data_IF_716026379111
#
_entry.id   IF_716026379111
#
_cell.length_a   1.000
_cell.length_b   1.000
_cell.length_c   1.000
_cell.angle_alpha   90.00
_cell.angle_beta   90.00
_cell.angle_gamma   90.00
#
_symmetry.space_group_name_H-M   'P 1'
#
loop_
_entity.id
_entity.type
_entity.pdbx_description
1 polymer ?
#
# COMPACT_ATOMS: atom_id res chain seq x y z
N UNK A 1 -3.14 -7.20 9.84
CA UNK A 1 -3.24 -6.36 8.77
C UNK A 1 -3.82 -7.34 7.27
N UNK A 2 -3.92 -8.04 7.24
CA UNK A 2 -4.39 -8.98 5.89
C UNK A 2 -6.38 -9.64 6.31
N UNK A 3 -6.11 -9.39 7.19
CA UNK A 3 -7.84 -9.61 7.58
C UNK A 3 -8.83 -8.39 7.31
N UNK A 4 -7.86 -7.24 7.62
CA UNK A 4 -8.39 -5.92 7.44
C UNK A 4 -8.23 -5.46 5.88
N UNK A 5 -7.43 -5.97 4.93
CA UNK A 5 -7.19 -5.11 3.77
C UNK A 5 -7.66 -6.44 3.16
N UNK A 6 -8.68 -7.35 3.73
CA UNK A 6 -9.91 -8.22 2.91
C UNK A 6 -11.37 -8.43 2.87
N UNK A 7 -11.49 -7.39 4.18
CA UNK A 7 -12.91 -6.96 4.33
C UNK A 7 -13.20 -6.25 3.24
N UNK A 8 -14.15 -5.86 2.58
CA UNK A 8 -14.74 -4.68 1.42
C UNK A 8 -14.53 -3.11 1.62
N UNK A 9 -14.22 -3.03 3.12
CA UNK A 9 -14.09 -1.18 3.25
C UNK A 9 -12.90 -1.63 4.19
N UNK A 10 -12.14 -0.78 3.95
CA UNK A 10 -10.62 -0.22 4.35
C UNK A 10 -10.75 0.27 5.99
N UNK A 11 -10.86 0.06 6.69
CA UNK A 11 -10.61 0.21 8.51
C UNK A 11 -9.54 1.43 8.31
N UNK A 12 -9.41 2.48 8.18
CA UNK A 12 -8.20 3.24 8.08
C UNK A 12 -7.82 4.02 9.76
N UNK A 13 -8.08 3.83 10.42
CA UNK A 13 -7.60 3.54 11.73
C UNK A 13 -7.21 2.46 12.60
N UNK A 14 -7.63 1.52 11.76
CA UNK A 14 -7.09 0.10 12.41
C UNK A 14 -5.60 -0.08 11.80
N UNK A 15 -6.33 0.36 10.46
CA UNK A 15 -4.64 0.18 9.31
C UNK A 15 -3.48 1.41 10.50
N UNK A 16 -3.84 2.27 10.08
CA UNK A 16 -3.09 2.97 10.95
C UNK A 16 -2.12 2.74 12.58
N UNK A 17 -2.67 2.19 13.20
CA UNK A 17 -2.71 1.00 14.30
C UNK A 17 -1.65 0.58 14.23
N UNK A 18 -2.07 -0.72 13.16
CA UNK A 18 -0.85 -1.79 13.14
C UNK A 18 0.03 -1.08 12.20
N UNK A 19 0.51 -0.44 11.04
CA UNK A 19 1.32 0.46 10.68
C UNK A 19 1.97 1.10 11.97
N UNK A 20 1.63 1.24 12.71
CA UNK A 20 2.57 2.41 13.64
C UNK A 20 3.00 1.24 14.67
N UNK A 21 2.88 -0.01 15.44
CA UNK A 21 2.64 -1.16 15.92
C UNK A 21 3.84 -1.37 14.71
N UNK A 22 4.07 -2.13 13.96
CA UNK A 22 5.06 -2.50 12.65
C UNK A 22 6.25 -1.69 12.23
N UNK A 23 5.83 -0.28 12.54
CA UNK A 23 7.11 0.51 12.20
C UNK A 23 7.88 0.40 13.45
N UNK A 24 7.48 0.63 15.14
CA UNK A 24 7.84 0.50 16.16
C UNK A 24 8.58 -0.79 16.43
N UNK A 25 7.89 -2.04 15.46
CA UNK A 25 8.94 -3.35 15.73
C UNK A 25 10.09 -3.16 14.52
N UNK A 26 9.58 -2.50 13.62
CA UNK A 26 11.04 -2.86 12.63
C UNK A 26 12.05 -2.07 13.10
N UNK A 27 11.95 -0.77 13.48
CA UNK A 27 12.86 -0.08 14.75
C UNK A 27 13.47 -1.07 15.47
N UNK A 28 13.09 -1.85 16.26
CA UNK A 28 13.57 -2.49 17.07
C UNK A 28 14.23 -3.62 16.99
N UNK A 29 13.70 -4.05 15.63
CA UNK A 29 15.01 -5.24 14.84
C UNK A 29 15.84 -4.85 14.12
N UNK A 30 15.95 -3.78 13.46
CA UNK A 30 16.86 -2.76 13.02
C UNK A 30 17.92 -2.83 14.17
N UNK A 31 17.56 -1.90 15.36
CA UNK A 31 18.60 -2.16 16.37
C UNK A 31 18.99 -3.07 16.85
N UNK A 32 18.21 -4.21 17.37
CA UNK A 32 19.28 -5.75 17.27
C UNK A 32 19.88 -5.92 16.48
N UNK A 33 19.79 -5.96 15.13
CA UNK A 33 20.75 -6.38 13.79
C UNK A 33 22.10 -4.99 13.83
N UNK A 34 21.81 -3.94 14.25
CA UNK A 34 23.18 -3.40 14.56
C UNK A 34 23.91 -3.82 15.35
N UNK A 35 23.53 -4.02 16.35
CA UNK A 35 24.07 -4.54 17.72
C UNK A 35 24.84 -5.55 17.40
N UNK A 36 24.63 -6.05 16.75
CA UNK A 36 24.73 -8.24 16.68
C UNK A 36 25.73 -7.95 15.58
N UNK A 37 26.06 -7.03 14.22
CA UNK A 37 26.88 -6.60 13.63
C UNK A 37 27.78 -5.69 13.94
N UNK A 38 27.42 -5.46 15.14
CA UNK A 38 28.96 -4.58 15.81
C UNK A 38 29.45 -5.82 17.10
N UNK A 39 28.91 -6.93 17.45
CA UNK A 39 29.26 -7.88 18.23
C UNK A 39 29.80 -8.65 17.46
N UNK A 40 29.40 -8.90 16.11
CA UNK A 40 30.63 -10.08 14.89
C UNK A 40 31.80 -9.23 14.91
N UNK A 41 31.58 -8.16 14.37
CA UNK A 41 32.97 -7.55 14.06
C UNK A 41 33.93 -7.10 15.46
N UNK A 42 33.43 -7.51 16.45
CA UNK A 42 34.02 -7.45 17.60
C UNK A 42 34.77 -8.34 18.08
N UNK A 43 34.01 -9.74 17.96
CA UNK A 43 34.43 -11.12 18.03
C UNK A 43 34.91 -11.95 16.35
N UNK A 44 35.03 -11.00 15.66
CA UNK A 44 35.82 -11.83 14.38
C UNK A 44 34.94 -12.55 14.04
N UNK A 45 33.48 -12.96 14.54
CA UNK A 45 32.55 -13.86 13.94
C UNK A 45 31.93 -13.54 12.90
N UNK A 46 31.59 -14.35 12.10
CA UNK A 46 30.63 -14.08 10.88
C UNK A 46 29.73 -15.60 11.05
N UNK A 47 28.45 -14.66 9.97
CA UNK A 47 26.81 -15.36 10.15
C UNK A 47 27.69 -16.04 8.85
N UNK A 48 27.14 -17.70 8.42
CA UNK A 48 25.85 -18.27 9.40
C UNK A 48 26.68 -18.62 10.56
N UNK A 49 27.66 -18.38 11.07
CA UNK A 49 28.02 -18.88 12.34
C UNK A 49 28.46 -20.76 12.62
N UNK A 50 28.77 -21.50 10.98
CA UNK A 50 28.80 -22.57 11.40
C UNK A 50 29.52 -23.37 12.40
N UNK A 51 30.83 -22.86 12.85
CA UNK A 51 31.29 -23.62 13.80
C UNK A 51 30.70 -23.59 15.38
N UNK A 52 29.13 -23.46 15.48
CA UNK A 52 28.57 -22.84 16.19
C UNK A 52 27.21 -23.88 16.37
N UNK A 53 26.53 -24.65 16.64
CA UNK A 53 25.48 -25.20 16.19
C UNK A 53 24.14 -24.84 16.93
N UNK A 54 24.54 -24.23 18.24
CA UNK A 54 23.07 -22.99 18.76
C UNK A 54 22.72 -22.18 18.23
N UNK A 55 24.15 -21.23 17.39
CA UNK A 55 24.07 -20.40 16.69
C UNK A 55 23.60 -20.27 15.35
N UNK A 56 24.02 -20.88 14.75
CA UNK A 56 23.73 -21.28 13.24
C UNK A 56 22.33 -21.98 12.98
N UNK A 57 21.29 -22.61 14.03
CA UNK A 57 20.17 -22.93 14.17
C UNK A 57 19.27 -21.77 14.43
N UNK A 58 19.85 -21.26 15.54
CA UNK A 58 18.78 -19.97 15.33
C UNK A 58 18.94 -18.72 14.52
N UNK A 59 20.13 -18.77 13.78
CA UNK A 59 20.62 -17.47 13.01
C UNK A 59 19.21 -18.46 10.86
N UNK A 60 19.38 -19.62 10.69
CA UNK A 60 18.38 -20.29 10.28
C UNK A 60 16.79 -19.88 10.88
N UNK A 61 16.25 -19.83 11.91
CA UNK A 61 15.36 -19.68 12.27
C UNK A 61 14.82 -18.47 11.64
N UNK A 62 16.01 -17.17 12.53
CA UNK A 62 16.00 -15.83 12.34
C UNK A 62 15.61 -15.46 10.23
N UNK A 63 16.84 -16.14 9.62
CA UNK A 63 16.49 -16.07 8.35
C UNK A 63 15.15 -16.48 7.54
N UNK A 64 14.61 -17.58 8.19
CA UNK A 64 13.41 -17.84 7.78
C UNK A 64 11.69 -17.09 8.14
N UNK A 65 11.73 -16.70 9.42
CA UNK A 65 10.97 -15.75 9.93
C UNK A 65 11.00 -14.21 8.72
N UNK A 66 12.19 -13.76 9.05
CA UNK A 66 12.79 -12.78 8.06
C UNK A 66 12.00 -12.85 6.56
N UNK A 67 12.40 -13.95 5.84
CA UNK A 67 11.57 -14.40 4.77
C UNK A 67 10.63 -14.39 4.57
N UNK A 68 9.86 -15.12 5.45
CA UNK A 68 8.37 -15.30 5.81
C UNK A 68 7.92 -13.74 5.77
N UNK A 69 8.07 -12.94 6.95
CA UNK A 69 7.67 -11.60 7.07
C UNK A 69 7.71 -10.57 6.01
N UNK A 70 8.82 -10.71 5.14
CA UNK A 70 9.05 -10.11 3.80
C UNK A 70 8.25 -10.50 2.64
N UNK A 71 7.81 -11.49 2.71
CA UNK A 71 6.69 -12.12 1.61
C UNK A 71 5.11 -11.47 1.73
N UNK A 72 5.22 -11.61 3.61
CA UNK A 72 3.34 -10.88 3.77
C UNK A 72 3.97 -9.51 3.64
N UNK A 73 4.31 -8.95 4.07
CA UNK A 73 4.86 -7.42 3.67
C UNK A 73 4.80 -7.19 2.22
N UNK A 74 5.22 -8.17 1.42
CA UNK A 74 5.11 -7.83 0.18
C UNK A 74 3.58 -7.93 -0.42
N UNK A 75 3.15 -8.91 0.22
CA UNK A 75 1.57 -9.48 -0.35
C UNK A 75 0.59 -8.00 0.46
N UNK A 76 0.53 -7.52 1.36
CA UNK A 76 0.31 -6.40 2.24
C UNK A 76 0.22 -5.18 0.94
N UNK A 77 0.95 -4.66 0.17
CA UNK A 77 1.72 -4.12 -0.35
C UNK A 77 0.58 -4.59 -1.59
N UNK A 78 0.68 -5.50 -2.66
CA UNK A 78 0.26 -5.91 -3.73
C UNK A 78 -1.58 -5.15 -3.23
N UNK A 79 -1.78 -5.63 -2.25
CA UNK A 79 -3.49 -5.28 -1.57
C UNK A 79 -4.14 -3.90 -1.80
N UNK A 80 -2.81 -3.24 -0.60
CA UNK A 80 -2.94 -1.90 -1.04
C UNK A 80 -2.64 -1.22 -2.05
N UNK A 81 -1.86 -1.57 -2.97
CA UNK A 81 -1.87 -0.68 -4.79
C UNK A 81 -3.36 -1.28 -5.00
N UNK A 82 -3.50 -2.64 -4.93
CA UNK A 82 -5.07 -2.87 -5.37
C UNK A 82 -6.18 -1.88 -5.71
N UNK A 83 -6.15 -1.52 -3.88
CA UNK A 83 -7.29 -0.72 -3.48
C UNK A 83 -7.13 0.34 -3.73
N UNK A 84 -5.58 1.22 -4.20
CA UNK A 84 -5.63 2.82 -3.98
C UNK A 84 -5.98 2.86 -5.68
N UNK A 85 -5.69 1.29 -7.17
CA UNK A 85 -6.45 1.51 -8.57
C UNK A 85 -7.96 1.82 -7.81
N UNK A 86 -8.46 0.42 -7.31
CA UNK A 86 -9.97 0.55 -7.49
C UNK A 86 -10.91 1.96 -7.03
N UNK A 87 -9.61 2.88 -5.81
CA UNK A 87 -10.62 3.80 -5.09
C UNK A 87 -10.43 5.12 -6.08
N UNK A 88 -9.27 5.27 -6.87
CA UNK A 88 -8.71 6.31 -7.85
C UNK A 88 -9.97 5.57 -8.81
N UNK A 89 -9.74 5.12 -9.75
CA UNK A 89 -11.39 4.63 -10.93
C UNK A 89 -12.36 5.14 -10.49
N UNK A 90 -12.93 4.49 -8.97
CA UNK A 90 -14.30 4.91 -8.67
C UNK A 90 -14.02 6.63 -8.52
N UNK A 91 -13.41 7.42 -8.31
CA UNK A 91 -13.25 8.63 -7.86
C UNK A 91 -13.29 8.98 -9.38
N UNK A 92 -12.74 8.46 -10.33
CA UNK A 92 -12.48 8.80 -12.18
C UNK A 92 -14.20 8.59 -12.27
N UNK A 93 -14.82 7.72 -12.03
CA UNK A 93 -16.19 7.69 -12.33
C UNK A 93 -16.94 8.77 -11.98
N UNK A 94 -16.71 9.04 -10.63
CA UNK A 94 -17.73 10.36 -9.71
C UNK A 94 -16.99 11.44 -10.00
N UNK A 95 -15.99 11.79 -10.65
CA UNK A 95 -15.70 13.06 -11.05
C UNK A 95 -16.73 13.32 -11.99
N UNK A 96 -17.20 14.62 -11.71
CA UNK A 96 -18.41 14.96 -12.87
C UNK A 96 -17.55 15.75 -14.36
N UNK A 97 -17.97 15.38 -15.00
CA UNK A 97 -17.31 16.00 -16.24
C UNK A 97 -17.65 17.73 -16.21
N UNK A 98 -17.29 18.35 -15.23
CA UNK A 98 -17.18 19.27 -14.84
C UNK A 98 -17.33 20.46 -16.23
N UNK A 99 -17.95 20.39 -17.16
CA UNK A 99 -17.81 21.00 -18.57
C UNK A 99 -19.16 20.70 -19.41
N UNK A 100 -20.41 20.53 -18.85
CA UNK A 100 -21.35 21.29 -20.20
C UNK A 100 -22.73 21.12 -19.03
N UNK A 101 -22.60 22.11 -18.39
CA UNK A 101 -24.05 22.71 -17.79
C UNK A 101 -24.86 22.83 -19.07
N UNK A 102 -25.87 21.80 -19.35
CA UNK A 102 -26.62 21.61 -20.73
C UNK A 102 -27.86 22.54 -20.76
N UNK A 103 -28.11 23.02 -19.35
CA UNK A 103 -28.82 23.85 -19.00
C UNK A 103 -28.29 25.25 -18.04
N UNK A 104 -28.73 26.77 -18.40
CA UNK A 104 -27.65 27.70 -17.90
C UNK A 104 -28.96 28.05 -16.57
N UNK A 105 -28.76 28.99 -15.51
CA UNK A 105 -29.38 28.92 -14.66
C UNK A 105 -31.15 29.33 -14.82
N UNK A 106 -31.91 29.87 -15.78
CA UNK A 106 -32.64 29.74 -16.52
C UNK A 106 -33.29 28.43 -17.16
N UNK A 107 -32.67 27.85 -17.21
CA UNK A 107 -33.08 26.44 -17.72
C UNK A 107 -33.62 26.26 -19.27
N UNK A 108 -32.54 27.22 -19.81
CA UNK A 108 -32.58 27.14 -21.15
C UNK A 108 -31.28 25.92 -21.49
N UNK A 109 -31.63 24.60 -22.52
CA UNK A 109 -30.86 24.07 -23.37
C UNK A 109 -30.29 25.01 -24.34
N UNK A 110 -28.96 25.63 -24.14
CA UNK A 110 -27.89 25.65 -25.04
C UNK A 110 -27.86 24.54 -25.88
N UNK A 111 -28.94 24.15 -26.90
CA UNK A 111 -28.79 23.30 -27.77
C UNK A 111 -28.09 24.02 -29.17
N UNK A 112 -26.54 23.04 -29.52
CA UNK A 112 -26.03 23.36 -30.54
C UNK A 112 -26.77 23.52 -31.98
N UNK A 113 -26.62 25.22 -31.93
CA UNK A 113 -27.79 25.15 -33.37
C UNK A 113 -26.69 24.74 -34.54
N UNK A 114 -26.67 23.29 -34.23
CA UNK A 114 -25.83 22.48 -35.72
C UNK A 114 -27.65 22.42 -36.57
N UNK A 115 -27.54 23.15 -37.48
CA UNK A 115 -28.45 22.95 -38.10
C UNK A 115 -29.40 24.07 -39.00
N UNK A 116 -28.82 25.02 -40.13
CA UNK A 116 -29.22 25.72 -41.22
C UNK A 116 -29.96 24.95 -42.09
N UNK A 117 -31.46 24.95 -42.14
CA UNK A 117 -32.03 25.51 -43.65
C UNK A 117 -33.43 25.46 -43.01
N UNK A 118 -34.28 27.11 -42.83
CA UNK A 118 -35.39 26.63 -43.19
C UNK A 118 -35.81 27.54 -44.61
N UNK A 119 -36.84 26.71 -44.93
CA UNK A 119 -37.15 27.18 -46.48
C UNK A 119 -37.85 28.37 -46.34
N UNK A 120 -37.64 29.32 -46.97
CA UNK A 120 -38.61 30.66 -46.96
C UNK A 120 -39.37 30.04 -48.37
N UNK A 121 -41.18 30.85 -47.81
CA UNK A 121 -41.90 30.64 -48.66
C UNK A 121 -42.60 32.07 -48.45
#
# INVERSE_FOLDING_TARGET
EQALLGAGHINCVALQKVTDTKSATLATVQYLDKNRQEIENRLQLHSPYESDAELFERWQAIQALTAHLHDMNKHNGMLLNQHISYTNDAIAILKPRHGQSLYGPDGQSSGLVVGGRKINL
#
